data_IF_632861850323
#
_entry.id   IF_632861850323
#
_cell.length_a   1.000
_cell.length_b   1.000
_cell.length_c   1.000
_cell.angle_alpha   90.00
_cell.angle_beta   90.00
_cell.angle_gamma   90.00
#
_symmetry.space_group_name_H-M   'P 1'
#
loop_
_entity.id
_entity.type
_entity.pdbx_description
1 polymer ?
#
# COMPACT_ATOMS: atom_id res chain seq x y z
N UNK A 1 22.01 -14.00 33.20
CA UNK A 1 23.11 -13.92 32.19
C UNK A 1 22.51 -13.58 31.10
N UNK A 2 23.36 -12.63 30.45
CA UNK A 2 23.02 -11.90 29.12
C UNK A 2 22.81 -13.13 28.33
N UNK A 3 21.70 -12.78 27.24
CA UNK A 3 21.34 -13.74 26.14
C UNK A 3 22.51 -13.58 25.22
N UNK A 4 22.64 -15.02 24.34
CA UNK A 4 23.33 -14.91 23.46
C UNK A 4 23.12 -14.56 22.54
N UNK A 5 23.70 -13.67 21.19
CA UNK A 5 22.94 -12.64 19.97
C UNK A 5 23.53 -13.67 19.17
N UNK A 6 22.16 -13.89 18.55
CA UNK A 6 22.14 -14.55 16.98
C UNK A 6 22.64 -13.52 15.85
N UNK A 7 22.89 -14.17 14.76
CA UNK A 7 23.34 -13.37 13.48
C UNK A 7 22.07 -14.10 12.85
N UNK A 8 21.69 -14.93 13.16
CA UNK A 8 20.59 -15.23 12.55
C UNK A 8 19.95 -16.52 12.90
N UNK A 9 18.57 -15.79 12.89
CA UNK A 9 17.07 -16.41 13.52
C UNK A 9 16.21 -16.46 13.14
N UNK A 10 16.62 -17.26 12.06
CA UNK A 10 15.28 -17.73 10.81
C UNK A 10 14.68 -18.89 11.42
N UNK A 11 15.35 -19.69 12.04
CA UNK A 11 14.82 -21.06 12.54
C UNK A 11 14.16 -20.56 13.91
N UNK A 12 14.31 -19.54 14.48
CA UNK A 12 13.43 -19.74 15.54
C UNK A 12 12.14 -18.63 15.44
N UNK A 13 12.15 -17.72 14.01
CA UNK A 13 11.16 -17.45 13.50
C UNK A 13 10.09 -18.31 12.85
N UNK A 14 10.90 -19.39 12.18
CA UNK A 14 9.97 -20.65 11.53
C UNK A 14 9.06 -21.31 13.49
N UNK A 15 10.19 -22.03 14.72
CA UNK A 15 9.56 -22.44 15.56
C UNK A 15 8.14 -21.67 15.53
N UNK A 16 8.46 -20.40 15.90
CA UNK A 16 7.27 -19.31 16.17
C UNK A 16 5.95 -19.58 15.74
N UNK A 17 6.43 -19.16 14.04
CA UNK A 17 5.36 -19.55 13.40
C UNK A 17 4.57 -20.69 13.75
N UNK A 18 5.51 -22.04 13.84
CA UNK A 18 4.88 -22.93 13.76
C UNK A 18 3.77 -23.16 14.91
N UNK A 19 4.64 -22.58 15.94
CA UNK A 19 3.93 -22.73 17.70
C UNK A 19 2.73 -21.81 17.11
N UNK A 20 2.74 -20.68 16.86
CA UNK A 20 1.55 -19.71 16.52
C UNK A 20 0.52 -20.50 15.91
N UNK A 21 0.84 -21.35 14.92
CA UNK A 21 -0.04 -21.66 14.53
C UNK A 21 -1.09 -22.95 14.70
N UNK A 22 -0.08 -23.90 15.84
CA UNK A 22 -0.77 -25.08 16.91
C UNK A 22 -1.79 -24.44 17.50
N UNK A 23 -1.57 -22.86 17.72
CA UNK A 23 -2.58 -22.57 18.73
C UNK A 23 -3.91 -22.45 18.19
N UNK A 24 -4.17 -22.83 16.57
CA UNK A 24 -5.84 -23.14 15.95
C UNK A 24 -5.88 -24.35 16.54
N UNK A 25 -6.12 -24.83 17.17
CA UNK A 25 -6.91 -26.20 17.90
C UNK A 25 -6.91 -25.76 19.55
N UNK A 26 -6.09 -24.45 20.24
CA UNK A 26 -6.43 -24.47 21.55
C UNK A 26 -7.55 -24.36 22.04
N UNK A 27 -8.56 -23.56 21.21
CA UNK A 27 -9.68 -23.36 21.75
C UNK A 27 -9.74 -22.22 22.66
N UNK A 28 -8.72 -21.52 21.95
CA UNK A 28 -8.47 -19.81 22.71
C UNK A 28 -8.98 -18.61 22.00
N UNK A 29 -9.24 -17.70 22.25
CA UNK A 29 -10.10 -16.09 21.89
C UNK A 29 -9.77 -16.06 20.61
N UNK A 30 -7.78 -16.34 20.45
CA UNK A 30 -7.41 -15.97 19.36
C UNK A 30 -7.87 -17.48 18.27
N UNK A 31 -8.46 -18.18 18.15
CA UNK A 31 -8.44 -19.48 17.46
C UNK A 31 -9.23 -18.81 16.44
N UNK A 32 -10.29 -18.39 16.17
CA UNK A 32 -11.09 -17.90 15.56
C UNK A 32 -10.57 -16.90 14.57
N UNK A 33 -9.84 -15.96 14.96
CA UNK A 33 -8.91 -15.04 14.38
C UNK A 33 -7.85 -16.25 13.29
N UNK A 34 -6.94 -17.34 13.48
CA UNK A 34 -5.88 -17.98 13.15
C UNK A 34 -6.99 -18.86 11.93
N UNK A 35 -8.41 -19.35 12.43
CA UNK A 35 -8.84 -19.93 10.99
C UNK A 35 -9.31 -19.03 10.08
N UNK A 36 -9.72 -17.92 10.67
CA UNK A 36 -10.01 -16.95 9.46
C UNK A 36 -9.14 -16.47 8.66
N UNK A 37 -7.81 -16.14 8.44
CA UNK A 37 -6.48 -15.80 8.00
C UNK A 37 -6.11 -17.38 7.24
N UNK A 38 -6.06 -18.23 7.93
CA UNK A 38 -5.71 -19.65 6.86
C UNK A 38 -6.85 -19.82 6.03
N UNK A 39 -8.23 -19.72 6.54
CA UNK A 39 -9.25 -19.97 5.63
C UNK A 39 -8.85 -18.91 4.54
N UNK A 40 -8.88 -17.57 4.21
CA UNK A 40 -8.62 -16.20 3.48
C UNK A 40 -7.17 -16.89 2.62
N UNK A 41 -6.38 -17.54 2.96
CA UNK A 41 -5.08 -17.65 2.38
C UNK A 41 -5.37 -19.15 1.52
N UNK A 42 -6.31 -19.70 1.47
CA UNK A 42 -6.67 -21.10 0.66
C UNK A 42 -6.12 -22.05 1.54
N UNK A 43 -6.14 -22.33 3.44
CA UNK A 43 -5.50 -23.32 3.93
C UNK A 43 -3.77 -23.50 3.55
N UNK A 44 -3.22 -22.70 2.81
CA UNK A 44 -1.47 -22.88 2.06
C UNK A 44 -0.90 -22.78 3.61
N UNK A 45 -0.71 -23.35 4.55
CA UNK A 45 -0.14 -23.44 5.98
C UNK A 45 1.12 -23.49 5.95
N UNK A 46 2.14 -24.05 4.58
CA UNK A 46 3.18 -23.57 4.82
C UNK A 46 4.05 -22.63 4.04
N UNK A 47 2.75 -21.60 2.92
CA UNK A 47 2.90 -20.39 2.71
C UNK A 47 2.60 -19.14 3.62
N UNK A 48 1.80 -20.06 5.22
CA UNK A 48 1.02 -18.80 6.21
C UNK A 48 2.40 -18.76 7.13
N UNK A 49 3.20 -20.11 7.47
CA UNK A 49 4.00 -20.07 7.93
C UNK A 49 5.26 -19.23 7.83
N UNK A 50 5.84 -19.50 6.23
CA UNK A 50 6.88 -18.33 5.73
C UNK A 50 6.25 -16.75 6.07
N UNK A 51 5.10 -16.67 5.91
CA UNK A 51 4.79 -15.34 6.14
C UNK A 51 4.81 -14.84 7.31
N UNK A 52 4.28 -15.51 7.92
CA UNK A 52 4.89 -15.21 9.58
C UNK A 52 5.95 -14.96 9.80
N UNK A 53 7.08 -15.69 9.84
CA UNK A 53 7.89 -15.62 9.60
C UNK A 53 9.07 -14.81 9.23
N UNK A 54 8.51 -14.55 8.21
CA UNK A 54 9.21 -13.27 7.06
C UNK A 54 8.79 -11.89 8.25
N UNK A 55 7.95 -11.71 8.89
CA UNK A 55 6.45 -10.73 9.41
C UNK A 55 7.63 -9.96 10.83
N UNK A 56 8.32 -11.69 11.36
CA UNK A 56 8.92 -12.16 12.89
C UNK A 56 9.88 -11.10 12.70
N UNK A 57 10.57 -11.75 11.52
CA UNK A 57 12.20 -10.84 10.92
C UNK A 57 12.32 -9.85 10.55
N UNK A 58 11.05 -9.04 10.60
CA UNK A 58 10.48 -7.67 10.09
C UNK A 58 10.04 -6.61 10.95
N UNK A 59 9.84 -7.26 12.75
CA UNK A 59 9.15 -6.70 13.28
C UNK A 59 9.17 -5.34 13.68
N UNK A 60 10.65 -4.72 14.28
CA UNK A 60 10.95 -3.40 14.24
C UNK A 60 10.40 -2.61 13.39
N UNK A 61 9.21 -2.76 12.41
CA UNK A 61 8.67 -2.17 11.85
C UNK A 61 7.13 -2.12 11.82
N UNK A 62 6.61 -2.88 12.49
CA UNK A 62 5.42 -3.45 12.42
C UNK A 62 4.95 -3.43 14.75
N UNK A 63 5.91 -3.90 15.36
CA UNK A 63 5.66 -4.36 16.39
C UNK A 63 4.52 -3.22 17.21
N UNK A 64 5.11 -2.22 17.61
CA UNK A 64 4.89 -0.72 18.17
C UNK A 64 3.99 -0.90 17.99
N UNK A 65 3.56 -0.57 16.70
CA UNK A 65 1.71 -0.54 16.70
C UNK A 65 1.10 -2.05 16.26
N UNK A 66 1.03 -3.05 16.19
CA UNK A 66 0.49 -4.24 16.84
C UNK A 66 -0.28 -4.10 18.06
N UNK A 67 1.19 -4.42 18.59
CA UNK A 67 1.04 -4.23 20.55
C UNK A 67 -0.13 -3.05 20.98
N UNK A 68 0.30 -1.56 20.86
CA UNK A 68 -0.78 -1.04 20.73
C UNK A 68 -1.82 -0.95 20.73
N UNK A 69 -3.36 -0.78 21.35
CA UNK A 69 -5.08 -1.02 21.34
C UNK A 69 -5.09 0.25 19.86
N UNK A 70 -4.88 -0.51 18.66
CA UNK A 70 -5.27 -0.09 17.24
C UNK A 70 -6.71 -0.41 17.21
N UNK A 71 -7.42 0.59 16.15
CA UNK A 71 -8.94 1.06 15.75
C UNK A 71 -8.84 1.06 14.59
N UNK A 72 -10.15 0.57 13.19
CA UNK A 72 -9.79 0.28 12.33
C UNK A 72 -10.09 2.20 11.92
N UNK A 73 -10.25 2.55 12.25
CA UNK A 73 -10.23 4.17 12.48
C UNK A 73 -9.10 5.21 12.25
N UNK A 74 -8.38 4.34 13.32
CA UNK A 74 -6.64 5.20 13.43
C UNK A 74 -5.70 4.26 11.69
N UNK A 75 -6.01 2.93 11.94
CA UNK A 75 -5.42 2.31 10.85
C UNK A 75 -5.75 2.83 9.45
N UNK A 76 -7.33 3.45 9.06
CA UNK A 76 -7.71 3.75 7.71
C UNK A 76 -7.25 4.81 7.76
N UNK A 77 -7.05 6.07 9.34
CA UNK A 77 -6.33 7.68 8.77
C UNK A 77 -4.77 7.16 8.45
N UNK A 78 -4.37 6.64 8.93
CA UNK A 78 -3.19 6.10 8.57
C UNK A 78 -2.92 5.79 6.88
N UNK A 79 -3.97 5.35 6.42
CA UNK A 79 -4.28 4.84 5.13
C UNK A 79 -4.57 5.61 4.25
N UNK A 80 -5.27 6.97 4.49
CA UNK A 80 -5.33 8.46 4.23
C UNK A 80 -4.44 8.86 3.91
N UNK A 81 -3.35 9.60 4.99
CA UNK A 81 -2.25 9.76 5.14
C UNK A 81 -1.31 9.30 3.93
N UNK A 82 -0.93 8.00 4.08
CA UNK A 82 0.21 7.46 2.61
C UNK A 82 -0.56 8.18 1.44
N UNK A 83 -1.67 7.69 1.03
CA UNK A 83 -2.26 8.18 -0.09
C UNK A 83 -2.23 9.77 -0.31
N UNK A 84 -2.45 10.85 0.79
CA UNK A 84 -2.76 12.02 0.60
C UNK A 84 -1.30 12.28 0.12
N UNK A 85 0.06 12.01 1.10
CA UNK A 85 1.08 11.81 0.94
C UNK A 85 1.85 11.92 -0.76
N UNK A 86 1.54 10.33 -1.29
CA UNK A 86 1.84 10.37 -2.63
C UNK A 86 0.85 11.09 -3.66
N UNK A 87 -0.44 11.80 -3.44
CA UNK A 87 -0.84 12.44 -3.98
C UNK A 87 -0.81 13.80 -4.52
N UNK A 88 0.27 14.47 -3.38
CA UNK A 88 0.50 15.55 -3.12
C UNK A 88 1.94 15.17 -4.03
N UNK A 89 2.72 14.46 -4.10
CA UNK A 89 3.82 14.50 -4.87
C UNK A 89 4.07 14.30 -6.27
N UNK A 90 2.74 13.58 -6.28
CA UNK A 90 2.03 13.75 -7.90
C UNK A 90 1.47 14.84 -8.10
N UNK A 91 0.70 15.51 -7.71
CA UNK A 91 0.45 16.98 -8.02
C UNK A 91 1.35 17.63 -8.39
N UNK A 92 2.32 18.17 -7.58
CA UNK A 92 3.56 18.42 -7.27
C UNK A 92 4.43 18.14 -9.30
N UNK A 93 4.39 17.34 -9.55
CA UNK A 93 5.15 17.05 -10.16
C UNK A 93 4.03 17.39 -11.58
N UNK A 94 2.92 17.37 -11.41
CA UNK A 94 1.98 17.85 -12.92
C UNK A 94 2.62 18.71 -13.17
N UNK A 95 2.91 19.07 -14.81
CA UNK A 95 3.18 20.60 -15.13
C UNK A 95 1.94 21.18 -15.29
N UNK A 96 1.07 22.66 -14.47
CA UNK A 96 0.36 23.44 -14.48
C UNK A 96 -0.47 24.03 -15.99
N UNK A 97 0.88 23.74 -16.85
CA UNK A 97 0.92 24.32 -18.32
C UNK A 97 0.01 23.59 -19.26
N UNK A 98 -0.21 22.40 -19.19
CA UNK A 98 -0.75 21.22 -19.72
C UNK A 98 -1.73 20.69 -18.59
N UNK A 99 -2.02 21.32 -17.69
CA UNK A 99 -3.73 20.68 -16.98
C UNK A 99 -5.04 21.12 -17.61
N UNK A 100 -5.09 22.17 -18.52
CA UNK A 100 -6.16 22.19 -18.64
C UNK A 100 -6.80 21.54 -19.91
N UNK A 101 -5.08 21.61 -21.21
CA UNK A 101 -5.67 20.75 -21.90
C UNK A 101 -5.52 19.01 -21.90
N UNK A 102 -5.19 18.77 -20.42
CA UNK A 102 -5.34 17.17 -20.40
C UNK A 102 -6.86 16.87 -20.18
N UNK A 103 -6.77 18.09 -19.15
CA UNK A 103 -8.65 17.73 -18.97
C UNK A 103 -9.32 17.36 -20.03
N UNK A 104 -9.30 18.56 -20.82
CA UNK A 104 -9.81 18.03 -22.37
C UNK A 104 -10.05 16.86 -23.23
N UNK A 105 -8.74 16.23 -23.15
CA UNK A 105 -8.34 15.13 -23.58
C UNK A 105 -8.79 14.12 -22.77
N UNK A 106 -8.86 13.90 -21.24
CA UNK A 106 -9.17 12.94 -20.43
C UNK A 106 -10.64 12.93 -20.62
N UNK A 107 -11.17 13.78 -20.68
CA UNK A 107 -13.12 14.07 -20.82
C UNK A 107 -13.39 13.06 -22.01
N UNK A 108 -12.45 13.45 -22.99
CA UNK A 108 -12.48 13.15 -24.09
C UNK A 108 -12.94 11.51 -24.50
N UNK A 109 -11.53 11.01 -23.71
CA UNK A 109 -11.07 9.50 -23.31
C UNK A 109 -12.54 8.97 -22.62
N UNK A 110 -13.12 9.64 -21.71
CA UNK A 110 -13.63 9.10 -20.73
C UNK A 110 -14.89 8.70 -21.07
N UNK A 111 -15.58 10.09 -22.18
CA UNK A 111 -17.44 9.92 -22.52
C UNK A 111 -17.06 8.62 -23.90
N UNK A 112 -15.74 8.70 -24.54
CA UNK A 112 -16.08 7.54 -25.48
C UNK A 112 -15.51 5.97 -25.10
N UNK A 113 -15.20 6.01 -23.88
CA UNK A 113 -15.40 4.66 -22.98
C UNK A 113 -16.63 4.32 -22.18
N UNK A 114 -16.95 5.41 -21.48
CA UNK A 114 -18.92 4.86 -21.44
C UNK A 114 -19.86 5.10 -22.02
N UNK A 115 -19.65 5.32 -23.55
CA UNK A 115 -20.21 5.01 -24.48
C UNK A 115 -20.17 3.71 -25.18
N UNK A 116 -19.17 2.94 -24.99
CA UNK A 116 -18.71 1.96 -25.72
C UNK A 116 -18.85 1.06 -24.53
N UNK A 117 -19.38 1.16 -23.35
CA UNK A 117 -19.86 0.06 -22.33
C UNK A 117 -18.42 -0.56 -21.91
N UNK A 118 -16.89 0.11 -22.16
CA UNK A 118 -16.24 -0.39 -21.75
C UNK A 118 -15.97 -0.35 -20.10
N UNK A 119 -15.10 -1.55 -19.30
CA UNK A 119 -14.58 -1.05 -18.18
C UNK A 119 -13.50 -0.64 -18.25
N UNK A 120 -13.49 0.46 -17.33
CA UNK A 120 -12.20 1.31 -17.63
C UNK A 120 -12.05 2.09 -16.00
N UNK A 121 -10.95 2.82 -15.56
CA UNK A 121 -10.87 3.87 -14.60
C UNK A 121 -10.45 4.46 -15.33
N UNK A 122 -10.69 5.39 -16.09
CA UNK A 122 -10.51 6.35 -17.26
C UNK A 122 -11.84 6.91 -16.90
N UNK A 123 -13.36 6.39 -16.94
CA UNK A 123 -14.39 6.87 -16.95
C UNK A 123 -14.77 7.24 -15.34
N UNK A 124 -14.21 7.40 -14.19
CA UNK A 124 -13.90 7.75 -13.22
C UNK A 124 -14.04 9.40 -13.58
N UNK A 125 -13.55 9.69 -14.21
CA UNK A 125 -13.08 11.15 -14.86
C UNK A 125 -13.69 12.06 -15.90
N UNK A 126 -15.37 11.69 -16.35
CA UNK A 126 -16.23 11.94 -17.12
C UNK A 126 -16.39 13.32 -16.40
N UNK A 127 -16.56 13.38 -15.22
CA UNK A 127 -16.77 14.76 -14.99
C UNK A 127 -16.14 15.93 -14.31
N UNK A 128 -14.88 15.49 -14.62
CA UNK A 128 -13.77 16.52 -13.91
C UNK A 128 -13.60 17.52 -15.11
N UNK A 129 -13.53 18.59 -13.98
CA UNK A 129 -13.47 19.98 -14.57
C UNK A 129 -12.00 20.56 -13.91
N UNK A 130 -11.72 19.94 -13.28
CA UNK A 130 -10.37 20.64 -12.94
C UNK A 130 -9.30 19.00 -12.67
N UNK A 131 -8.18 19.43 -11.98
CA UNK A 131 -7.13 18.53 -11.61
C UNK A 131 -7.63 18.18 -10.81
N UNK A 132 -7.31 16.52 -10.61
CA UNK A 132 -8.18 16.23 -8.91
C UNK A 132 -6.98 16.84 -8.05
N UNK A 133 -7.30 17.05 -6.45
CA UNK A 133 -6.04 17.35 -5.59
C UNK A 133 -5.28 16.30 -4.84
N UNK A 134 -4.65 16.62 -3.94
CA UNK A 134 -4.26 15.75 -3.17
C UNK A 134 -5.02 14.79 -2.06
N UNK A 135 -6.38 14.90 -2.07
CA UNK A 135 -7.24 14.19 -1.43
C UNK A 135 -7.37 12.70 -1.35
N UNK A 136 -7.76 12.55 -0.54
CA UNK A 136 -8.07 10.65 -0.65
C UNK A 136 -8.69 10.39 -1.30
N UNK A 137 -9.87 10.96 -1.43
CA UNK A 137 -11.32 10.96 -2.10
C UNK A 137 -11.20 10.84 -3.73
N UNK A 138 -9.78 11.99 -4.02
CA UNK A 138 -9.63 11.66 -5.17
C UNK A 138 -9.22 10.58 -6.11
N UNK A 139 -8.72 9.44 -5.10
CA UNK A 139 -7.64 8.65 -5.79
C UNK A 139 -7.86 7.95 -6.57
N UNK A 140 -9.77 7.43 -6.92
CA UNK A 140 -9.93 7.04 -8.41
C UNK A 140 -9.65 7.91 -9.89
N UNK A 141 -9.91 9.08 -9.56
CA UNK A 141 -9.45 10.02 -10.62
C UNK A 141 -7.99 9.93 -11.11
N UNK A 142 -6.97 9.59 -10.05
CA UNK A 142 -5.88 9.94 -10.16
C UNK A 142 -5.53 8.65 -10.81
N UNK A 143 -6.09 7.20 -10.39
CA UNK A 143 -5.76 5.48 -10.71
C UNK A 143 -6.81 6.10 -12.28
N UNK A 144 -7.62 6.78 -12.89
CA UNK A 144 -7.83 7.22 -14.04
C UNK A 144 -6.73 7.51 -14.96
N UNK A 145 -6.21 9.05 -14.37
CA UNK A 145 -5.36 9.51 -15.04
C UNK A 145 -4.01 8.55 -15.33
N UNK A 146 -3.76 7.82 -14.40
CA UNK A 146 -2.49 6.99 -15.01
C UNK A 146 -2.49 6.28 -15.56
N UNK A 147 -4.10 5.32 -15.94
CA UNK A 147 -4.10 4.33 -16.55
C UNK A 147 -4.43 5.20 -17.80
N UNK A 148 -4.76 6.14 -18.29
CA UNK A 148 -4.58 6.61 -19.10
C UNK A 148 -2.80 7.34 -20.20
N UNK A 149 -2.68 7.43 -19.55
CA UNK A 149 -0.82 8.11 -19.36
C UNK A 149 -0.37 6.24 -19.37
N UNK A 150 -0.12 5.53 -18.35
CA UNK A 150 0.48 4.12 -18.55
C UNK A 150 0.02 3.02 -18.75
N UNK A 151 0.56 1.61 -19.11
CA UNK A 151 -0.08 0.36 -19.56
C UNK A 151 0.11 0.26 -17.56
N UNK A 152 -0.32 -1.06 -17.86
CA UNK A 152 -0.50 -2.18 -16.11
C UNK A 152 0.89 -2.16 -16.15
N UNK A 153 1.74 -2.40 -17.02
CA UNK A 153 3.48 -2.38 -16.32
C UNK A 153 3.86 -1.13 -15.88
N UNK A 154 3.18 0.02 -15.80
CA UNK A 154 3.56 1.32 -14.85
C UNK A 154 5.29 2.16 -16.25
N UNK A 155 4.45 1.78 -17.23
CA UNK A 155 5.51 2.42 -18.49
C UNK A 155 4.90 3.58 -19.05
N UNK A 156 5.34 4.18 -19.75
CA UNK A 156 4.00 5.49 -20.93
C UNK A 156 4.06 4.44 -21.86
N UNK A 157 2.60 4.80 -21.89
CA UNK A 157 1.93 4.31 -23.29
C UNK A 157 2.63 4.62 -24.57
N UNK A 158 2.61 4.22 -25.66
CA UNK A 158 2.92 4.61 -26.90
C UNK A 158 1.97 4.47 -27.91
N UNK A 159 1.02 3.85 -27.79
CA UNK A 159 -0.05 4.85 -28.54
C UNK A 159 -1.80 4.58 -27.82
N UNK A 160 -2.23 5.40 -28.35
CA UNK A 160 -3.98 5.91 -28.00
C UNK A 160 -4.74 4.51 -29.34
N UNK A 161 -5.88 4.38 -28.44
CA UNK A 161 -7.12 3.46 -29.06
C UNK A 161 -8.10 3.44 -28.70
N UNK A 162 -8.94 2.79 -29.20
CA UNK A 162 -10.72 2.39 -28.33
C UNK A 162 -10.67 2.28 -27.05
N UNK A 163 -9.80 1.28 -26.83
CA UNK A 163 -9.88 0.67 -25.48
C UNK A 163 -8.89 2.07 -24.63
N UNK A 164 -8.62 2.96 -24.95
CA UNK A 164 -8.36 4.26 -24.00
C UNK A 164 -8.97 5.53 -24.37
N UNK A 165 -9.72 4.81 -25.18
CA UNK A 165 -11.05 5.82 -25.61
C UNK A 165 -10.58 7.17 -26.35
N UNK A 166 -9.85 6.69 -27.57
CA UNK A 166 -10.08 7.16 -28.84
C UNK A 166 -9.97 6.59 -30.19
N UNK A 167 -11.18 6.41 -30.46
CA UNK A 167 -11.71 6.01 -31.66
C UNK A 167 -10.61 5.65 -32.83
N UNK A 168 -10.91 5.32 -33.75
CA UNK A 168 -10.10 5.16 -35.01
C UNK A 168 -11.03 6.35 -35.46
N UNK A 169 -10.60 6.89 -36.68
CA UNK A 169 -11.02 7.75 -37.98
C UNK A 169 -12.83 7.12 -37.97
N UNK A 170 -13.75 8.23 -38.18
CA UNK A 170 -15.30 8.51 -38.29
C UNK A 170 -15.25 8.06 -39.81
N UNK A 171 -16.39 8.03 -40.57
CA UNK A 171 -16.59 8.22 -41.93
C UNK A 171 -17.27 9.56 -42.08
N UNK A 172 -17.98 10.38 -41.16
CA UNK A 172 -17.74 11.65 -40.98
C UNK A 172 -16.60 12.43 -40.89
N UNK A 173 -16.49 13.37 -42.37
CA UNK A 173 -15.33 14.14 -42.11
C UNK A 173 -14.87 15.58 -40.72
N UNK A 174 -15.76 15.59 -39.78
CA UNK A 174 -15.83 16.34 -38.89
C UNK A 174 -15.50 15.97 -37.80
N UNK A 175 -16.29 14.55 -37.55
CA UNK A 175 -15.54 13.72 -36.43
C UNK A 175 -14.11 13.04 -37.21
N UNK A 176 -13.88 12.83 -37.77
CA UNK A 176 -12.57 12.44 -38.36
C UNK A 176 -11.34 13.11 -37.98
N UNK A 177 -11.37 15.16 -38.39
CA UNK A 177 -11.17 15.70 -38.00
C UNK A 177 -10.73 15.94 -36.71
N UNK A 178 -11.61 15.75 -35.63
CA UNK A 178 -11.60 15.93 -34.26
C UNK A 178 -10.83 14.48 -33.61
N UNK A 179 -11.16 13.66 -33.75
CA UNK A 179 -10.78 12.80 -33.45
C UNK A 179 -9.41 12.30 -34.03
N UNK A 180 -8.92 12.91 -34.74
CA UNK A 180 -7.35 12.91 -35.19
C UNK A 180 -6.98 13.82 -34.82
N UNK A 181 -6.82 15.00 -34.29
CA UNK A 181 -6.54 16.09 -33.39
C UNK A 181 -6.66 15.68 -32.12
N UNK A 182 -7.53 15.16 -31.65
CA UNK A 182 -7.21 14.66 -30.09
C UNK A 182 -6.34 13.75 -29.73
N UNK A 183 -5.94 12.56 -30.91
CA UNK A 183 -4.68 11.56 -31.15
C UNK A 183 -3.82 12.08 -31.17
N UNK A 184 -3.67 13.53 -31.79
CA UNK A 184 -2.11 14.10 -32.38
C UNK A 184 -1.88 14.98 -30.76
N UNK A 185 -3.18 15.70 -30.24
CA UNK A 185 -2.60 15.95 -28.69
C UNK A 185 -2.19 15.58 -27.86
N UNK A 186 -2.50 14.18 -27.26
CA UNK A 186 -2.23 13.36 -26.31
C UNK A 186 -1.17 12.78 -26.38
N UNK A 187 -0.90 12.20 -27.89
CA UNK A 187 0.79 12.08 -28.21
C UNK A 187 1.71 13.28 -28.07
N UNK A 188 1.28 14.63 -28.48
CA UNK A 188 2.09 15.58 -27.72
C UNK A 188 2.20 15.66 -26.70
N UNK A 189 1.33 15.94 -25.77
CA UNK A 189 1.11 15.93 -24.26
C UNK A 189 2.27 14.77 -23.29
N UNK A 190 1.96 13.58 -23.89
CA UNK A 190 2.51 12.53 -23.63
C UNK A 190 3.72 12.90 -23.59
N UNK A 191 4.52 13.10 -24.75
CA UNK A 191 5.72 13.03 -25.09
C UNK A 191 6.49 14.15 -23.83
N UNK A 192 5.65 15.65 -23.64
CA UNK A 192 6.43 16.41 -22.71
C UNK A 192 6.46 16.18 -21.19
N UNK A 193 5.09 15.09 -20.87
CA UNK A 193 4.90 14.85 -19.96
C UNK A 193 5.76 13.46 -19.74
N UNK A 194 6.48 12.80 -20.54
CA UNK A 194 8.20 12.06 -20.71
C UNK A 194 9.39 13.07 -19.80
N UNK A 195 9.50 14.39 -20.27
CA UNK A 195 10.42 14.98 -19.86
C UNK A 195 10.26 15.08 -18.22
N UNK A 196 9.29 14.93 -17.76
CA UNK A 196 8.85 15.20 -15.98
C UNK A 196 9.82 14.36 -15.10
N UNK A 197 11.21 14.38 -14.85
CA UNK A 197 11.76 13.31 -13.96
C UNK A 197 11.07 12.96 -12.41
N UNK A 198 10.82 11.77 -12.64
CA UNK A 198 9.95 11.14 -11.23
C UNK A 198 8.80 11.31 -11.66
N UNK A 199 7.88 11.96 -12.60
CA UNK A 199 6.16 11.15 -13.05
C UNK A 199 5.86 10.27 -13.12
N UNK A 200 6.68 9.80 -13.80
CA UNK A 200 6.15 8.24 -14.13
C UNK A 200 5.87 7.32 -13.03
N UNK A 201 7.09 7.10 -12.06
CA UNK A 201 7.44 6.33 -11.10
C UNK A 201 6.11 6.98 -10.29
N UNK A 202 5.86 7.79 -9.62
CA UNK A 202 4.91 8.55 -9.12
C UNK A 202 3.87 8.13 -9.32
N UNK A 203 3.34 8.03 -10.25
CA UNK A 203 2.03 7.88 -11.43
C UNK A 203 1.38 6.42 -11.63
N UNK A 204 3.07 5.59 -11.69
CA UNK A 204 3.09 4.21 -11.45
C UNK A 204 2.60 3.49 -10.04
N UNK A 205 3.07 4.59 -8.82
CA UNK A 205 3.14 4.27 -7.42
C UNK A 205 0.96 4.29 -7.36
N UNK A 206 0.45 5.36 -7.44
CA UNK A 206 -0.71 5.06 -7.34
C UNK A 206 -1.40 4.12 -7.64
N UNK A 207 -0.77 2.96 -8.91
CA UNK A 207 -1.78 2.19 -9.14
C UNK A 207 -1.73 0.70 -7.57
N UNK A 208 -0.47 1.28 -7.12
CA UNK A 208 -0.40 0.12 -5.97
C UNK A 208 -0.78 0.29 -4.40
N UNK A 209 -1.11 1.65 -4.62
CA UNK A 209 -1.82 2.22 -3.55
C UNK A 209 -3.26 1.79 -2.97
N UNK A 210 -3.22 1.50 -1.75
CA UNK A 210 -4.71 0.85 -0.98
C UNK A 210 -5.62 1.69 -1.59
N UNK A 211 -7.22 1.83 -0.99
CA UNK A 211 -8.34 2.08 -0.64
C UNK A 211 -7.88 2.91 0.67
N UNK A 212 -8.47 3.36 1.05
CA UNK A 212 -9.00 4.60 2.02
C UNK A 212 -9.44 4.79 3.26
N UNK A 213 -9.84 3.47 2.81
CA UNK A 213 -10.75 2.35 3.95
C UNK A 213 -11.03 1.07 3.58
N UNK A 214 -11.35 0.58 4.61
CA UNK A 214 -11.39 -1.31 4.95
C UNK A 214 -12.94 -1.54 4.13
N UNK A 215 -13.29 -2.25 3.79
CA UNK A 215 -14.72 -3.14 3.77
C UNK A 215 -14.70 -3.82 5.26
N UNK A 216 -15.96 -3.96 5.75
CA UNK A 216 -15.90 -5.58 6.49
C UNK A 216 -15.19 -6.58 6.80
N UNK A 217 -15.25 -7.04 5.42
CA UNK A 217 -14.42 -8.63 5.41
C UNK A 217 -13.27 -7.97 5.18
N UNK A 218 -12.46 -6.99 4.77
CA UNK A 218 -10.95 -6.87 4.42
C UNK A 218 -10.74 -6.35 6.25
N UNK A 219 -11.67 -5.64 7.04
CA UNK A 219 -11.43 -5.40 8.61
C UNK A 219 -11.13 -6.59 9.43
N UNK A 220 -11.77 -7.84 9.01
CA UNK A 220 -11.67 -8.84 9.79
C UNK A 220 -10.80 -9.53 9.46
N UNK A 221 -10.17 -9.52 8.35
CA UNK A 221 -8.92 -10.43 7.84
C UNK A 221 -7.64 -9.59 8.24
N UNK A 222 -7.81 -8.10 8.36
CA UNK A 222 -6.69 -7.49 9.06
C UNK A 222 -6.32 -7.02 10.33
N UNK A 223 -7.58 -7.54 10.85
CA UNK A 223 -7.57 -7.26 12.63
C UNK A 223 -7.36 -8.95 13.04
N UNK A 224 -7.69 -10.30 12.61
CA UNK A 224 -7.04 -11.63 12.53
C UNK A 224 -5.55 -11.40 12.28
N UNK A 225 -4.89 -10.80 11.11
CA UNK A 225 -3.73 -10.57 11.04
C UNK A 225 -3.05 -10.37 12.46
N UNK A 226 -3.50 -8.90 12.84
CA UNK A 226 -2.77 -7.94 14.01
C UNK A 226 -2.74 -9.10 15.19
N UNK A 227 -3.76 -9.94 15.13
CA UNK A 227 -3.92 -10.63 16.16
C UNK A 227 -3.03 -11.86 16.43
N UNK A 228 -2.89 -12.63 15.13
CA UNK A 228 -2.05 -13.63 14.61
C UNK A 228 -0.31 -12.72 15.00
N UNK A 229 -0.04 -12.05 14.58
CA UNK A 229 0.53 -11.43 14.86
C UNK A 229 1.78 -11.00 16.70
N UNK A 230 0.44 -10.47 16.96
CA UNK A 230 0.61 -10.46 18.94
C UNK A 230 0.87 -11.69 19.19
N UNK A 231 0.72 -12.57 19.01
CA UNK A 231 0.69 -14.03 19.04
C UNK A 231 2.19 -14.37 18.74
N UNK A 232 2.37 -14.44 17.59
CA UNK A 232 3.55 -14.22 17.06
C UNK A 232 4.51 -14.08 17.39
N UNK A 233 4.66 -13.17 17.58
CA UNK A 233 5.60 -11.95 19.02
C UNK A 233 5.53 -12.55 20.16
N UNK A 234 4.66 -13.14 20.92
CA UNK A 234 4.88 -13.41 22.16
C UNK A 234 5.17 -15.21 21.77
N UNK A 235 5.13 -16.10 21.14
CA UNK A 235 5.66 -17.00 21.15
C UNK A 235 7.05 -17.09 20.60
N UNK A 236 7.76 -15.87 19.91
CA UNK A 236 8.85 -15.68 19.67
C UNK A 236 10.24 -15.41 20.67
N UNK A 237 8.92 -14.56 21.99
CA UNK A 237 9.83 -13.94 23.21
C UNK A 237 10.19 -15.24 23.80
N UNK A 238 9.04 -16.18 23.92
CA UNK A 238 9.39 -17.21 24.77
C UNK A 238 10.33 -18.20 24.53
N UNK A 239 10.46 -18.51 22.98
CA UNK A 239 11.48 -18.75 22.54
C UNK A 239 12.48 -18.74 23.16
N UNK A 240 13.04 -17.29 22.60
CA UNK A 240 14.25 -16.11 22.87
C UNK A 240 14.68 -16.57 24.75
N UNK A 241 13.38 -16.78 25.42
CA UNK A 241 13.44 -16.68 26.79
C UNK A 241 14.45 -18.67 26.81
N UNK A 242 13.57 -18.85 26.70
CA UNK A 242 13.88 -20.54 26.84
C UNK A 242 15.33 -20.70 26.49
N UNK A 243 15.89 -20.72 25.34
CA UNK A 243 17.33 -20.66 24.54
C UNK A 243 18.09 -19.72 25.06
N UNK A 244 18.08 -18.78 25.74
CA UNK A 244 18.64 -17.48 26.54
C UNK A 244 19.53 -17.15 24.89
N UNK A 245 18.68 -17.06 24.23
CA UNK A 245 19.09 -15.90 22.79
C UNK A 245 18.16 -14.85 22.60
N UNK A 246 18.68 -14.08 21.71
CA UNK A 246 18.28 -12.99 20.99
C UNK A 246 19.03 -12.58 20.18
N UNK A 247 18.09 -12.34 18.62
CA UNK A 247 18.44 -11.58 17.80
C UNK A 247 18.66 -9.98 17.92
N UNK A 248 19.24 -9.15 16.94
CA UNK A 248 19.68 -8.12 17.21
C UNK A 248 18.27 -6.83 17.31
N UNK A 249 17.03 -7.15 16.63
CA UNK A 249 16.00 -6.26 16.95
C UNK A 249 15.44 -6.92 18.30
N UNK A 250 15.53 -7.84 18.85
CA UNK A 250 15.60 -7.76 20.37
C UNK A 250 16.03 -7.57 21.27
N UNK A 251 17.64 -7.45 20.75
CA UNK A 251 18.34 -6.33 21.64
C UNK A 251 18.06 -5.02 21.43
N UNK A 252 17.58 -4.60 20.24
CA UNK A 252 17.09 -3.09 19.57
C UNK A 252 16.30 -2.68 20.74
N UNK A 253 14.87 -3.77 20.50
CA UNK A 253 14.15 -3.25 20.90
C UNK A 253 13.81 -3.32 22.86
N UNK A 254 15.21 -4.02 23.51
CA UNK A 254 15.25 -3.93 24.79
C UNK A 254 15.49 -3.31 25.38
N UNK A 255 16.58 -2.24 24.55
CA UNK A 255 17.38 -1.04 24.40
C UNK A 255 16.71 -0.14 24.69
N UNK A 256 15.83 0.06 23.73
CA UNK A 256 14.49 1.12 23.48
C UNK A 256 13.41 0.82 24.72
N UNK A 257 12.99 -0.37 25.22
CA UNK A 257 12.38 -0.33 26.79
C UNK A 257 12.98 -0.07 27.93
N UNK A 258 14.25 -0.58 28.14
CA UNK A 258 15.20 0.21 28.79
C UNK A 258 15.33 1.49 29.24
N UNK A 259 15.31 2.58 28.15
CA UNK A 259 15.23 4.19 28.04
C UNK A 259 14.08 4.04 28.26
N UNK A 260 13.00 4.04 27.77
CA UNK A 260 11.62 4.69 28.32
C UNK A 260 11.56 5.00 26.85
N UNK A 261 10.65 6.26 27.28
CA UNK A 261 10.23 7.09 26.07
C UNK A 261 10.66 8.74 26.26
N UNK A 262 10.40 9.43 25.28
CA UNK A 262 10.87 10.83 25.31
C UNK A 262 9.65 11.72 27.05
N UNK A 263 8.68 11.16 26.75
CA UNK A 263 7.82 11.91 27.81
C UNK A 263 7.80 10.88 29.26
N UNK A 264 7.98 9.63 29.26
CA UNK A 264 8.13 8.66 29.85
C UNK A 264 9.88 7.92 30.35
N UNK A 265 10.75 8.46 30.42
CA UNK A 265 12.33 8.23 30.51
C UNK A 265 11.99 7.22 32.01
N UNK A 266 13.29 6.18 32.10
CA UNK A 266 12.92 5.42 32.70
C UNK A 266 14.41 5.76 33.64
N UNK A 267 14.75 5.45 34.60
CA UNK A 267 15.55 6.14 36.10
C UNK A 267 17.19 5.75 34.87
N UNK A 268 17.54 4.56 34.47
CA UNK A 268 18.72 4.49 32.96
C UNK A 268 18.92 5.97 32.85
N UNK A 269 17.62 5.56 31.91
CA UNK A 269 18.08 7.42 30.65
C UNK A 269 17.93 8.67 31.18
N UNK A 270 17.34 8.49 32.75
CA UNK A 270 17.80 9.65 33.65
C UNK A 270 19.02 9.56 33.69
N UNK A 271 20.02 8.52 34.09
CA UNK A 271 21.24 8.47 34.26
C UNK A 271 21.88 8.79 33.43
N UNK A 272 21.97 8.47 32.22
CA UNK A 272 22.68 8.32 31.11
C UNK A 272 23.19 9.81 30.45
N UNK A 273 22.10 10.69 30.56
CA UNK A 273 21.67 12.15 30.72
C UNK A 273 22.73 12.99 31.14
N UNK A 274 23.01 12.26 32.21
CA UNK A 274 23.44 12.88 33.31
C UNK A 274 25.41 13.28 33.33
N UNK A 275 25.92 12.43 32.12
CA UNK A 275 26.98 12.45 31.70
C UNK A 275 27.06 13.07 30.22
#
# INVERSE_FOLDING_TARGET
TQPETLDDAKHLYQQAAINTLAELESGADWSESIANLVFHLDNDLPRIKNLIANMLNKRDQWLRYVVKDYDRKDMEQSLVRLIEDQLSITTALFPKEFKTEFLDLMQFAAKNLAESGQESKIISCLQITSMPDNKASTLELWRGITELLLTSKGTWRKNFTIKNGFPPASDNKFEYDERANKKKRVQFLLTELQKVNGLQDSLATINSLPSASYTDAEWIIVNALCELLKLAAGQLHMIFAERNQMDFTGIADSAVNALGTVDSPTALALQLDYH
#
